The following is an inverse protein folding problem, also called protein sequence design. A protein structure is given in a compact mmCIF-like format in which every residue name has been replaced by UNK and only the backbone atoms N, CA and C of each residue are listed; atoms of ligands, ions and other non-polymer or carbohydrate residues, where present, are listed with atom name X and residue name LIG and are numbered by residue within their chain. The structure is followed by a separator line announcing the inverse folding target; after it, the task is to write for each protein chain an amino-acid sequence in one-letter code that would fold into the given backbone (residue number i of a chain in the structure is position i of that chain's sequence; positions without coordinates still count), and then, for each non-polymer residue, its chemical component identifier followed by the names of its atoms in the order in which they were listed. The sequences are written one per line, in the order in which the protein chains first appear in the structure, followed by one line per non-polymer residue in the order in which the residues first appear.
data_IF_847651867344
#
_entry.id   IF_847651867344
#
_cell.length_a   1.000
_cell.length_b   1.000
_cell.length_c   1.000
_cell.angle_alpha   90.00
_cell.angle_beta   90.00
_cell.angle_gamma   90.00
#
_symmetry.space_group_name_H-M   'P 1'
#
loop_
_entity.id
_entity.type
_entity.pdbx_description
1 polymer ?
#
# COMPACT_ATOMS: atom_id res chain seq x y z
N UNK A 1 15.75 24.96 17.04
CA UNK A 1 14.46 23.84 17.83
C UNK A 1 14.73 23.39 16.19
N UNK A 2 13.74 22.01 16.21
CA UNK A 2 13.10 21.48 15.13
C UNK A 2 12.36 22.00 14.77
N UNK A 3 12.46 22.67 13.47
CA UNK A 3 10.77 23.40 13.06
C UNK A 3 9.41 22.37 12.83
N UNK A 4 8.33 22.39 13.45
CA UNK A 4 7.62 21.84 13.77
C UNK A 4 6.67 21.50 11.71
N UNK A 5 6.92 20.28 11.95
CA UNK A 5 6.62 20.03 10.21
C UNK A 5 5.71 20.19 9.87
N UNK A 6 4.94 21.00 8.49
CA UNK A 6 3.59 21.42 8.10
C UNK A 6 2.95 20.23 8.60
N UNK A 7 1.53 20.74 8.52
CA UNK A 7 0.42 20.62 9.00
C UNK A 7 -0.02 19.01 7.91
N UNK A 8 -0.19 20.01 6.74
CA UNK A 8 -0.23 18.33 5.80
C UNK A 8 0.38 17.36 6.61
N UNK A 9 1.70 17.71 6.94
CA UNK A 9 2.23 16.22 7.53
C UNK A 9 1.73 15.58 8.36
N UNK A 10 1.74 16.55 9.46
CA UNK A 10 1.26 16.35 11.15
C UNK A 10 0.07 15.62 11.16
N UNK A 11 -0.93 15.37 10.01
CA UNK A 11 -2.07 14.69 9.61
C UNK A 11 -1.99 13.32 9.58
N UNK A 12 -0.78 12.86 9.03
CA UNK A 12 -0.21 11.32 8.92
C UNK A 12 0.47 10.67 10.31
N UNK A 13 -0.14 11.59 10.99
CA UNK A 13 0.24 11.56 12.28
C UNK A 13 -0.81 10.06 13.19
N UNK A 14 -2.06 10.98 12.85
CA UNK A 14 -3.54 10.06 13.83
C UNK A 14 -3.32 8.24 12.75
N UNK A 15 -3.94 8.13 13.44
CA UNK A 15 -4.44 6.90 13.14
C UNK A 15 -5.34 6.58 12.06
N UNK A 16 -5.89 5.90 11.07
CA UNK A 16 -6.67 5.51 10.27
C UNK A 16 -7.21 4.51 10.80
N UNK A 17 -8.70 3.98 10.65
CA UNK A 17 -9.26 2.82 11.03
C UNK A 17 -8.62 1.44 11.15
N UNK A 18 -7.90 1.54 9.75
CA UNK A 18 -6.68 0.38 9.39
C UNK A 18 -5.64 0.16 10.24
N UNK A 19 -5.15 1.69 10.63
CA UNK A 19 -3.84 1.86 10.77
C UNK A 19 -3.71 1.44 12.67
N UNK A 20 -4.90 1.63 13.40
CA UNK A 20 -5.16 1.83 14.93
C UNK A 20 -4.94 0.44 15.74
N UNK A 21 -3.74 0.58 15.68
CA UNK A 21 -3.66 -1.40 16.79
C UNK A 21 -5.06 -1.24 18.15
N UNK A 22 -5.64 -0.38 18.27
CA UNK A 22 -6.90 -0.38 19.22
C UNK A 22 -6.25 -1.30 20.94
N UNK A 23 -6.79 -2.13 21.03
CA UNK A 23 -6.44 -2.83 22.40
C UNK A 23 -5.24 -3.79 22.18
N UNK A 24 -4.63 -3.71 20.72
CA UNK A 24 -3.19 -4.46 20.74
C UNK A 24 -2.09 -3.51 21.00
N UNK A 25 -2.35 -2.06 21.03
CA UNK A 25 -1.22 -0.92 21.34
C UNK A 25 0.22 -1.39 22.26
N UNK A 26 -0.03 -2.49 23.40
CA UNK A 26 0.73 -2.62 24.09
C UNK A 26 2.06 -3.90 23.09
N UNK A 27 1.16 -3.91 22.34
CA UNK A 27 2.20 -5.34 21.64
C UNK A 27 3.58 -4.08 20.94
N UNK A 28 3.14 -2.96 20.67
CA UNK A 28 4.56 -2.39 20.60
C UNK A 28 5.73 -1.92 21.39
N UNK A 29 5.75 -2.48 22.95
CA UNK A 29 6.78 -2.29 23.72
C UNK A 29 7.56 -2.97 23.79
N UNK A 30 8.89 -1.82 24.04
CA UNK A 30 10.19 -2.65 23.36
C UNK A 30 10.49 -2.93 22.15
N UNK A 31 9.68 -2.38 21.51
CA UNK A 31 9.63 -2.24 19.77
C UNK A 31 11.19 -1.16 19.32
N UNK A 32 12.45 -1.34 18.18
CA UNK A 32 13.32 -0.91 18.33
C UNK A 32 12.70 0.74 17.86
N UNK A 33 13.79 1.52 18.03
CA UNK A 33 13.25 3.16 17.94
C UNK A 33 13.27 3.27 16.18
N UNK A 34 14.45 2.93 15.74
CA UNK A 34 14.58 3.25 14.35
C UNK A 34 14.42 2.52 13.24
N UNK A 35 14.56 2.87 11.91
CA UNK A 35 13.74 2.35 11.04
C UNK A 35 14.53 0.71 10.09
N UNK A 36 15.47 0.65 10.37
CA UNK A 36 16.14 -0.83 10.20
C UNK A 36 15.32 -2.03 11.30
N UNK A 37 15.81 -1.42 12.58
CA UNK A 37 15.04 -2.76 13.70
C UNK A 37 13.62 -2.94 13.63
N UNK A 38 12.67 -1.36 13.34
CA UNK A 38 11.58 -1.96 12.75
C UNK A 38 11.01 -2.52 11.99
N UNK A 39 11.33 -2.24 11.07
CA UNK A 39 11.64 -3.40 9.23
C UNK A 39 11.66 -4.90 9.81
N UNK A 40 13.29 -5.15 10.44
CA UNK A 40 13.42 -6.53 10.82
C UNK A 40 12.76 -7.27 11.93
N UNK A 41 12.04 -6.19 12.69
CA UNK A 41 10.73 -7.02 13.41
C UNK A 41 9.85 -7.67 12.37
N UNK A 42 9.28 -6.57 11.19
CA UNK A 42 7.58 -7.37 10.68
C UNK A 42 8.62 -8.13 9.77
N UNK A 43 9.73 -7.78 9.18
CA UNK A 43 9.82 -9.37 8.62
C UNK A 43 10.52 -10.62 9.30
N UNK A 44 10.18 -10.11 10.98
CA UNK A 44 10.89 -11.48 11.77
C UNK A 44 9.10 -12.41 12.26
N UNK A 45 8.32 -11.54 12.13
CA UNK A 45 6.69 -11.46 12.29
C UNK A 45 6.11 -12.13 10.92
N UNK A 46 6.59 -11.81 9.80
CA UNK A 46 5.76 -11.57 8.55
C UNK A 46 6.18 -12.33 7.54
N UNK A 47 5.25 -13.45 6.85
CA UNK A 47 6.09 -14.32 5.57
C UNK A 47 5.15 -13.46 4.83
N UNK A 48 5.93 -12.71 3.18
CA UNK A 48 4.79 -13.05 2.26
C UNK A 48 4.47 -14.01 1.51
N UNK A 49 2.65 -14.15 1.65
CA UNK A 49 2.51 -15.18 1.05
C UNK A 49 2.53 -15.76 -0.41
N UNK A 50 3.08 -14.79 -1.27
CA UNK A 50 3.35 -15.15 -2.20
C UNK A 50 5.05 -15.58 -2.91
N UNK A 51 5.53 -15.10 -1.73
CA UNK A 51 7.12 -15.70 -1.25
C UNK A 51 7.29 -17.14 -0.73
N UNK A 52 6.29 -17.29 0.12
CA UNK A 52 6.50 -18.54 1.11
C UNK A 52 7.28 -19.84 0.43
N UNK A 53 6.41 -20.10 -0.22
CA UNK A 53 7.14 -21.23 -1.12
C UNK A 53 8.81 -21.11 -1.66
N UNK A 54 9.29 -19.77 -1.57
CA UNK A 54 10.61 -19.86 -1.81
C UNK A 54 11.47 -19.97 -0.64
N UNK A 55 11.40 -19.66 0.67
CA UNK A 55 11.62 -20.21 2.14
C UNK A 55 11.05 -21.68 2.43
N UNK A 56 10.58 -22.57 1.47
CA UNK A 56 10.28 -23.70 1.82
C UNK A 56 9.18 -23.99 2.72
N UNK A 57 8.35 -23.39 2.60
CA UNK A 57 7.06 -23.72 3.77
C UNK A 57 5.85 -23.83 2.46
N UNK A 58 4.93 -23.68 2.67
CA UNK A 58 3.18 -24.05 2.28
C UNK A 58 2.51 -24.18 3.47
N UNK A 59 1.94 -22.73 2.76
CA UNK A 59 0.72 -22.41 3.65
C UNK A 59 -0.23 -23.24 3.86
N UNK A 60 -1.05 -23.08 5.06
CA UNK A 60 -2.33 -23.67 5.09
C UNK A 60 -3.39 -22.89 4.75
N UNK A 61 -4.75 -23.51 4.30
CA UNK A 61 -5.68 -22.81 3.60
C UNK A 61 -6.08 -21.68 4.65
N UNK A 62 -6.17 -22.00 6.53
CA UNK A 62 -5.92 -20.65 7.39
C UNK A 62 -5.09 -19.81 7.43
N UNK A 63 -3.80 -20.53 6.95
CA UNK A 63 -3.09 -18.89 6.93
C UNK A 63 -2.91 -18.31 5.19
N UNK A 64 -3.56 -18.86 4.67
CA UNK A 64 -3.94 -17.57 3.07
C UNK A 64 -4.51 -17.06 3.68
N UNK A 65 -5.80 -17.30 4.18
CA UNK A 65 -6.79 -16.60 5.09
C UNK A 65 -6.25 -14.96 5.88
N UNK A 66 -5.15 -14.88 5.85
CA UNK A 66 -4.71 -14.15 7.10
C UNK A 66 -4.32 -13.04 6.07
N UNK A 67 -4.28 -12.76 5.14
CA UNK A 67 -4.31 -11.31 4.20
C UNK A 67 -5.58 -10.79 3.89
N UNK A 68 -6.94 -11.64 4.83
CA UNK A 68 -7.74 -10.61 4.45
C UNK A 68 -8.01 -9.65 6.45
N UNK A 69 -7.13 -9.35 6.80
CA UNK A 69 -7.51 -9.21 8.21
C UNK A 69 -7.39 -7.70 8.21
N UNK A 70 -7.06 -7.14 7.45
CA UNK A 70 -7.20 -5.59 7.03
C UNK A 70 -6.84 -4.82 8.29
N UNK A 71 -7.05 -4.63 9.17
CA UNK A 71 -7.13 -3.78 10.67
C UNK A 71 -5.75 -4.59 10.78
N UNK A 72 -4.87 -3.45 11.68
CA UNK A 72 -3.16 -3.73 11.88
C UNK A 72 -3.86 -4.03 13.22
N UNK A 73 -5.51 -3.85 14.33
CA UNK A 73 -5.61 -4.71 15.37
C UNK A 73 -5.74 -6.16 15.49
N UNK A 74 -6.62 -6.24 14.06
CA UNK A 74 -6.59 -7.75 13.44
C UNK A 74 -5.21 -8.61 13.43
N UNK A 75 -4.89 -7.62 12.44
CA UNK A 75 -3.84 -8.69 12.14
C UNK A 75 -2.47 -8.93 13.82
N UNK A 76 -2.37 -8.20 14.46
CA UNK A 76 -1.99 -8.09 15.90
C UNK A 76 -1.99 -9.29 16.12
N UNK A 77 -3.67 -9.30 16.81
CA UNK A 77 -4.49 -10.48 17.09
C UNK A 77 -3.99 -11.91 16.70
N UNK A 78 -3.49 -12.13 15.60
CA UNK A 78 -3.53 -13.16 14.42
C UNK A 78 -2.23 -13.39 15.15
N UNK A 79 -1.13 -12.38 14.73
CA UNK A 79 0.52 -12.36 15.48
C UNK A 79 0.95 -13.27 16.41
N UNK A 80 -0.11 -12.45 17.63
CA UNK A 80 -0.26 -12.81 18.83
C UNK A 80 -0.53 -14.41 19.33
N UNK A 81 -1.74 -14.96 18.48
CA UNK A 81 -2.63 -16.35 18.97
C UNK A 81 -1.41 -17.25 17.90
N UNK A 82 -0.76 -17.12 16.90
CA UNK A 82 0.23 -17.75 16.23
C UNK A 82 1.23 -17.90 17.45
N UNK A 83 2.10 -16.83 18.51
CA UNK A 83 2.93 -16.71 19.18
C UNK A 83 2.59 -15.52 20.10
N UNK A 84 2.57 -16.07 21.67
CA UNK A 84 2.43 -14.98 22.17
C UNK A 84 4.15 -14.18 22.95
N UNK A 85 5.11 -14.78 22.22
CA UNK A 85 6.14 -13.83 22.61
C UNK A 85 5.92 -12.50 22.02
N UNK A 86 6.87 -11.22 23.03
CA UNK A 86 7.35 -10.27 22.31
C UNK A 86 7.14 -10.56 20.89
N UNK A 87 6.40 -9.23 19.85
CA UNK A 87 6.95 -8.79 18.92
C UNK A 87 8.74 -9.33 18.25
N UNK A 88 9.79 -8.28 19.09
CA UNK A 88 10.88 -8.30 18.84
C UNK A 88 11.69 -10.00 18.85
N UNK A 89 10.80 -11.18 18.75
CA UNK A 89 11.15 -12.44 18.76
C UNK A 89 10.87 -12.85 17.46
N UNK A 90 12.10 -12.78 17.21
CA UNK A 90 11.60 -13.84 15.62
C UNK A 90 11.23 -14.96 15.35
N UNK A 91 10.26 -14.85 14.24
CA UNK A 91 9.18 -16.23 14.52
C UNK A 91 9.76 -17.70 13.54
N UNK A 92 10.09 -18.74 13.78
CA UNK A 92 9.41 -19.86 12.67
C UNK A 92 8.87 -19.21 11.63
N UNK A 93 9.59 -19.76 10.40
CA UNK A 93 8.57 -19.69 9.29
C UNK A 93 6.92 -19.67 9.53
N UNK A 94 6.87 -21.07 9.93
CA UNK A 94 4.96 -21.40 10.32
C UNK A 94 4.50 -20.66 11.38
N UNK A 95 5.14 -20.03 12.43
CA UNK A 95 4.55 -18.98 13.38
C UNK A 95 4.15 -17.81 12.59
N UNK A 96 4.54 -16.97 11.52
CA UNK A 96 4.62 -16.19 11.15
C UNK A 96 3.00 -15.69 10.45
N UNK A 97 2.78 -14.00 10.63
CA UNK A 97 1.71 -14.07 10.20
C UNK A 97 1.88 -13.96 7.94
N UNK A 98 0.69 -14.30 7.19
CA UNK A 98 1.06 -14.34 6.17
C UNK A 98 0.43 -13.72 5.67
N UNK A 99 0.86 -11.97 4.92
CA UNK A 99 1.07 -10.99 4.41
C UNK A 99 1.21 -11.14 3.56
N UNK A 100 0.60 -9.57 2.92
CA UNK A 100 1.55 -9.13 1.42
C UNK A 100 1.81 -7.87 1.37
N UNK A 101 2.15 -7.00 0.71
CA UNK A 101 2.77 -6.25 0.91
C UNK A 101 2.52 -4.71 1.45
N UNK A 102 1.00 -4.57 1.42
CA UNK A 102 -0.29 -3.63 2.13
C UNK A 102 0.04 -3.80 3.79
N UNK A 103 0.10 -4.50 4.05
CA UNK A 103 -0.02 -5.68 5.36
C UNK A 103 1.31 -5.05 6.21
N UNK A 104 2.68 -5.03 5.14
CA UNK A 104 3.70 -4.45 6.02
C UNK A 104 3.93 -3.22 5.93
N UNK A 105 3.40 -2.68 4.60
CA UNK A 105 3.24 -1.28 4.33
C UNK A 105 2.29 -0.52 5.81
N UNK A 106 1.08 -1.07 6.13
CA UNK A 106 0.22 -0.18 6.98
C UNK A 106 0.65 -0.71 8.87
N UNK A 107 0.94 -1.74 8.88
CA UNK A 107 1.93 -2.10 10.07
C UNK A 107 3.06 -1.18 10.36
N UNK A 108 4.07 -0.98 9.33
CA UNK A 108 5.08 -0.14 9.79
C UNK A 108 4.50 1.65 9.72
N UNK A 109 3.34 1.80 9.22
CA UNK A 109 2.58 3.21 9.39
C UNK A 109 2.13 2.97 10.64
N UNK A 110 1.19 2.13 11.40
CA UNK A 110 0.76 1.88 12.57
C UNK A 110 1.86 2.27 13.96
N UNK A 111 3.12 1.65 13.65
CA UNK A 111 4.36 1.38 14.63
C UNK A 111 4.87 3.22 14.36
N UNK A 112 5.07 3.65 13.66
CA UNK A 112 5.17 5.39 13.51
C UNK A 112 4.43 6.03 13.59
N UNK A 113 3.19 5.80 13.75
CA UNK A 113 2.04 6.97 13.69
C UNK A 113 1.88 6.79 15.22
N UNK A 114 2.17 5.80 16.45
CA UNK A 114 2.20 5.44 17.63
C UNK A 114 3.35 6.21 18.12
N UNK A 115 4.47 6.72 17.47
CA UNK A 115 5.21 7.08 18.48
C UNK A 115 5.26 8.59 17.29
N UNK A 116 4.27 9.36 16.99
CA UNK A 116 4.23 10.56 16.92
C UNK A 116 4.72 10.87 15.74
N UNK A 117 5.15 9.83 14.45
CA UNK A 117 6.24 9.92 13.42
C UNK A 117 5.20 9.50 12.58
N UNK A 118 4.73 10.71 11.59
CA UNK A 118 4.21 10.80 10.46
C UNK A 118 4.35 9.65 9.58
N UNK A 119 3.67 8.84 9.01
CA UNK A 119 3.40 8.02 8.19
C UNK A 119 2.17 7.61 7.29
N UNK A 120 2.37 7.08 6.24
CA UNK A 120 1.10 7.03 5.00
C UNK A 120 1.97 5.56 4.31
N UNK A 121 0.48 4.97 4.42
CA UNK A 121 1.02 3.77 3.49
C UNK A 121 0.94 4.27 1.57
N UNK A 122 1.43 3.89 0.57
CA UNK A 122 1.73 4.35 -0.72
C UNK A 122 1.66 2.83 -1.42
N UNK A 123 0.43 2.89 -2.24
CA UNK A 123 -0.21 2.27 -3.05
C UNK A 123 0.71 2.39 -4.83
N UNK A 124 1.04 1.62 -5.73
CA UNK A 124 1.74 2.07 -6.98
C UNK A 124 2.40 0.69 -7.63
N UNK A 125 3.63 0.68 -7.90
CA UNK A 125 4.57 0.13 -8.81
C UNK A 125 5.80 0.10 -8.40
N UNK A 126 6.05 -1.40 -8.12
CA UNK A 126 7.94 -1.45 -7.80
C UNK A 126 8.63 -1.81 -9.23
N UNK A 127 9.74 -0.85 -9.46
CA UNK A 127 10.46 -1.56 -10.93
C UNK A 127 11.69 -2.33 -10.79
N UNK A 128 11.60 -3.38 -9.45
CA UNK A 128 12.50 -4.15 -9.49
C UNK A 128 12.36 -6.19 -8.78
N UNK A 129 11.09 -6.49 -9.49
CA UNK A 129 10.57 -7.95 -9.28
C UNK A 129 10.75 -8.16 -10.81
N UNK A 130 10.32 -7.60 -11.73
CA UNK A 130 11.10 -8.20 -13.40
C UNK A 130 11.44 -7.15 -14.15
N UNK A 131 12.47 -6.96 -14.91
CA UNK A 131 13.16 -5.68 -15.61
C UNK A 131 12.14 -5.74 -16.85
N UNK A 132 11.81 -4.21 -16.91
CA UNK A 132 11.25 -3.51 -17.76
C UNK A 132 9.84 -2.88 -17.61
N UNK A 133 9.14 -4.07 -16.07
CA UNK A 133 7.71 -4.17 -15.86
C UNK A 133 7.72 -2.82 -14.88
N UNK A 134 6.58 -2.95 -14.54
CA UNK A 134 6.18 -1.99 -13.06
C UNK A 134 4.81 -3.10 -12.79
N UNK A 135 5.66 -3.74 -11.05
CA UNK A 135 4.79 -4.57 -10.74
C UNK A 135 3.85 -4.09 -9.52
N UNK A 136 2.14 -4.53 -9.37
CA UNK A 136 1.85 -3.93 -8.25
C UNK A 136 2.50 -3.93 -7.12
N UNK A 137 2.65 -3.10 -6.02
CA UNK A 137 3.00 -2.90 -4.63
C UNK A 137 2.55 -1.55 -3.97
N UNK A 138 3.07 -2.20 -2.65
CA UNK A 138 2.69 -0.82 -1.59
C UNK A 138 4.39 -0.77 -0.77
N UNK A 139 4.35 0.10 -0.38
CA UNK A 139 5.05 0.92 0.60
C UNK A 139 5.07 1.90 1.55
N UNK A 140 5.88 1.73 2.71
CA UNK A 140 5.76 2.98 3.50
C UNK A 140 6.26 4.04 3.60
N UNK A 141 5.76 5.59 3.55
CA UNK A 141 6.37 6.28 3.64
C UNK A 141 6.38 7.24 5.19
N UNK A 142 7.33 7.70 5.49
CA UNK A 142 7.49 8.47 6.84
C UNK A 142 8.48 9.74 6.59
N UNK A 143 7.85 10.83 7.26
CA UNK A 143 8.51 11.85 7.06
C UNK A 143 9.57 11.71 8.82
N UNK A 144 10.80 11.90 7.62
CA UNK A 144 12.46 11.89 8.50
C UNK A 144 13.12 13.86 9.55
N UNK A 145 11.88 14.48 9.10
CA UNK A 145 12.02 15.91 9.64
C UNK A 145 11.99 16.51 8.57
N UNK A 146 12.55 16.41 7.06
CA UNK A 146 13.04 17.35 6.31
C UNK A 146 12.35 16.76 4.91
N UNK A 147 11.64 15.48 4.77
CA UNK A 147 11.55 15.06 3.76
C UNK A 147 10.50 13.48 3.72
N UNK A 148 10.13 13.07 2.93
CA UNK A 148 9.02 11.91 2.96
C UNK A 148 10.32 10.75 2.28
N UNK A 149 10.50 9.74 3.19
CA UNK A 149 11.42 8.67 3.13
C UNK A 149 10.53 7.68 2.41
N UNK A 150 10.69 6.94 1.44
CA UNK A 150 10.11 5.61 1.22
C UNK A 150 10.47 4.50 1.57
N UNK A 151 10.46 3.19 2.30
CA UNK A 151 10.90 2.16 3.15
C UNK A 151 10.25 1.63 2.46
N UNK A 152 10.40 -0.04 1.79
CA UNK A 152 9.65 -1.22 1.23
C UNK A 152 10.17 -2.25 2.64
N UNK A 153 9.32 -2.35 3.57
CA UNK A 153 9.37 -3.08 4.72
C UNK A 153 9.04 -4.45 4.37
N UNK A 154 8.93 -5.18 2.86
CA UNK A 154 8.55 -6.36 2.47
C UNK A 154 10.04 -7.08 2.68
N UNK A 155 10.86 -6.33 1.53
CA UNK A 155 12.39 -6.47 1.15
C UNK A 155 13.43 -7.22 1.94
N UNK A 156 13.55 -8.36 2.71
CA UNK A 156 14.24 -8.88 3.49
C UNK A 156 15.15 -9.33 2.72
N UNK A 157 16.68 -10.32 3.75
CA UNK A 157 17.64 -10.38 2.85
C UNK A 157 17.59 -11.29 1.78
N UNK A 158 16.95 -12.22 1.70
CA UNK A 158 16.45 -13.54 0.63
C UNK A 158 15.84 -12.56 -0.64
N UNK A 159 14.35 -11.90 -0.51
CA UNK A 159 14.19 -11.38 -1.14
C UNK A 159 14.95 -10.21 -2.29
N UNK A 160 16.18 -9.43 -1.68
CA UNK A 160 17.06 -8.65 -1.89
C UNK A 160 17.72 -9.51 -2.46
N UNK A 161 18.68 -10.61 -2.61
CA UNK A 161 19.02 -11.63 -3.01
C UNK A 161 18.69 -11.82 -4.36
N UNK A 162 17.35 -12.53 -4.01
CA UNK A 162 16.94 -13.17 -5.27
C UNK A 162 16.52 -12.09 -6.57
N UNK A 163 15.80 -10.86 -5.89
CA UNK A 163 15.62 -10.19 -7.21
C UNK A 163 16.90 -9.07 -7.54
N UNK A 164 18.18 -9.12 -7.21
CA UNK A 164 19.22 -8.29 -6.88
C UNK A 164 18.85 -6.70 -7.15
N UNK A 165 18.73 -6.60 -5.48
CA UNK A 165 18.10 -5.13 -5.13
C UNK A 165 19.55 -4.33 -4.88
N UNK A 166 20.06 -3.59 -5.78
CA UNK A 166 21.26 -2.84 -5.84
C UNK A 166 21.01 -1.43 -5.20
N UNK A 167 19.75 -1.11 -4.43
CA UNK A 167 19.73 -0.15 -3.70
C UNK A 167 19.09 0.14 -2.04
N UNK A 168 19.50 1.09 -1.39
CA UNK A 168 18.59 0.78 -0.21
C UNK A 168 17.31 0.73 -0.25
N UNK A 169 16.55 -0.02 0.39
CA UNK A 169 14.99 -0.49 0.46
C UNK A 169 14.23 0.23 1.65
N UNK A 170 15.32 1.04 2.40
CA UNK A 170 15.16 1.77 3.56
C UNK A 170 14.89 3.35 3.55
N UNK A 171 15.40 3.42 2.42
CA UNK A 171 14.96 4.76 1.81
C UNK A 171 15.52 4.91 0.07
N UNK A 172 14.44 4.37 -0.27
CA UNK A 172 14.48 4.09 -1.79
C UNK A 172 14.85 5.11 -2.87
N UNK A 173 15.95 5.31 -4.00
CA UNK A 173 15.95 6.25 -4.32
C UNK A 173 14.42 6.26 -5.26
N UNK A 174 14.32 7.64 -5.69
CA UNK A 174 13.30 8.37 -6.55
C UNK A 174 13.47 7.18 -7.86
N UNK A 175 12.02 6.66 -8.39
CA UNK A 175 12.24 5.87 -9.81
C UNK A 175 11.86 4.60 -9.05
N UNK A 176 12.29 4.08 -8.30
CA UNK A 176 12.12 2.65 -7.89
C UNK A 176 10.79 2.25 -7.08
N UNK A 177 9.98 2.72 -6.70
CA UNK A 177 8.53 2.58 -6.42
C UNK A 177 7.91 3.90 -7.56
N UNK A 178 7.16 3.94 -8.19
CA UNK A 178 6.48 4.37 -8.90
C UNK A 178 4.68 4.43 -8.25
N UNK A 179 4.43 5.81 -7.82
CA UNK A 179 2.94 5.96 -7.48
C UNK A 179 1.83 5.42 -8.53
N UNK A 180 0.74 5.13 -7.85
CA UNK A 180 -0.35 5.09 -9.06
C UNK A 180 -0.50 5.97 -9.69
N UNK A 181 -0.31 7.01 -9.07
CA UNK A 181 -0.57 8.51 -9.91
C UNK A 181 0.62 9.16 -11.29
N UNK A 182 1.46 8.59 -10.93
CA UNK A 182 2.39 8.62 -11.85
C UNK A 182 2.96 7.86 -12.91
N UNK A 183 2.09 6.36 -12.64
CA UNK A 183 1.99 5.88 -13.40
C UNK A 183 0.80 6.28 -14.68
N UNK A 184 -0.35 6.44 -14.23
CA UNK A 184 -1.03 6.79 -14.43
C UNK A 184 -1.02 8.06 -15.84
N UNK A 185 -0.21 8.97 -15.24
CA UNK A 185 0.56 10.52 -16.65
C UNK A 185 1.59 9.36 -17.03
N UNK A 186 2.28 9.00 -16.93
CA UNK A 186 3.06 8.29 -17.92
C UNK A 186 2.63 7.70 -18.65
N UNK A 187 1.18 6.55 -18.68
CA UNK A 187 1.07 6.78 -19.92
C UNK A 187 0.00 6.78 -20.77
N UNK A 188 -0.99 8.27 -19.79
CA UNK A 188 -1.83 8.84 -20.56
C UNK A 188 -1.05 10.28 -21.26
N UNK A 189 0.06 10.89 -20.39
CA UNK A 189 0.96 11.97 -21.18
C UNK A 189 1.87 11.67 -22.17
N UNK A 190 2.74 10.47 -21.64
CA UNK A 190 4.01 10.20 -22.20
C UNK A 190 4.44 9.17 -22.84
N UNK A 191 3.33 8.26 -23.30
CA UNK A 191 3.34 6.97 -23.72
C UNK A 191 3.75 6.26 -23.73
N UNK A 192 3.86 5.98 -22.17
CA UNK A 192 4.76 4.69 -21.66
C UNK A 192 3.57 3.75 -21.94
N UNK A 193 3.87 2.00 -21.84
CA UNK A 193 2.83 1.08 -22.46
C UNK A 193 2.11 1.00 -20.97
N UNK A 194 0.84 0.64 -20.88
CA UNK A 194 0.02 0.63 -19.82
C UNK A 194 0.32 -0.51 -19.35
N UNK A 195 0.39 -2.16 -20.66
CA UNK A 195 0.51 -3.57 -20.01
C UNK A 195 1.83 -3.65 -19.51
N UNK A 196 2.69 -2.83 -19.39
CA UNK A 196 3.76 -2.73 -18.41
C UNK A 196 4.06 -2.80 -16.56
N UNK A 197 2.36 -2.52 -16.56
CA UNK A 197 2.05 -2.32 -15.54
C UNK A 197 0.78 -3.70 -14.40
N UNK A 198 1.44 -4.04 -14.12
CA UNK A 198 0.04 -4.99 -13.16
C UNK A 198 1.11 -6.02 -12.55
N UNK A 199 0.11 -7.28 -12.30
CA UNK A 199 0.52 -8.07 -11.33
C UNK A 199 0.11 -9.87 -11.92
N UNK A 200 1.25 -10.51 -12.07
CA UNK A 200 0.32 -11.71 -12.69
C UNK A 200 0.01 -11.38 -14.29
N UNK A 201 -1.55 -11.91 -14.57
CA UNK A 201 -1.03 -11.75 -16.05
C UNK A 201 -2.52 -10.36 -15.59
N UNK A 202 -2.74 -9.19 -14.57
CA UNK A 202 -3.74 -8.36 -14.35
C UNK A 202 -2.97 -7.21 -14.59
N UNK A 203 -3.01 -7.06 -16.15
CA UNK A 203 -2.01 -5.72 -16.57
C UNK A 203 -3.23 -4.37 -17.23
N UNK A 204 -2.80 -3.30 -17.73
CA UNK A 204 -3.78 -1.84 -18.31
C UNK A 204 -4.18 -1.28 -17.84
N UNK A 205 -4.71 -0.61 -18.55
CA UNK A 205 -5.28 0.88 -17.62
C UNK A 205 -6.05 0.77 -16.53
N UNK A 206 -6.55 -0.72 -16.97
CA UNK A 206 -7.97 -0.92 -15.83
C UNK A 206 -7.11 -1.06 -14.70
N UNK A 207 -6.39 -1.65 -14.64
CA UNK A 207 -5.25 -1.86 -12.87
C UNK A 207 -4.49 -0.84 -12.68
N UNK A 208 -3.79 -0.30 -13.34
CA UNK A 208 -3.35 1.36 -13.23
C UNK A 208 -4.60 2.11 -12.66
N UNK A 209 -5.94 1.94 -13.02
CA UNK A 209 -7.25 3.20 -12.56
C UNK A 209 -7.69 2.26 -11.00
N UNK A 210 -7.27 0.66 -10.76
CA UNK A 210 -8.00 0.39 -9.73
C UNK A 210 -6.02 0.94 -8.65
N UNK A 211 -5.00 1.17 -9.47
CA UNK A 211 -4.09 1.45 -8.48
C UNK A 211 -4.13 2.75 -7.73
N UNK A 212 -4.77 3.73 -8.61
CA UNK A 212 -4.92 5.25 -8.61
C UNK A 212 -6.06 5.28 -7.62
N UNK A 213 -6.99 4.69 -7.78
CA UNK A 213 -8.06 4.80 -6.59
C UNK A 213 -7.39 4.22 -5.72
N UNK A 214 -6.76 3.13 -4.96
CA UNK A 214 -6.36 2.55 -3.83
C UNK A 214 -5.57 3.60 -2.94
N UNK A 215 -4.31 4.57 -4.48
CA UNK A 215 -3.70 5.31 -3.92
C UNK A 215 -4.70 6.19 -3.16
N UNK A 216 -5.33 7.13 -3.75
CA UNK A 216 -5.93 8.37 -3.50
C UNK A 216 -7.29 8.08 -1.98
N UNK A 217 -7.48 6.95 -1.37
CA UNK A 217 -8.24 6.07 -0.62
C UNK A 217 -7.08 5.93 0.51
N UNK A 218 -6.12 5.24 0.03
CA UNK A 218 -4.95 4.94 1.14
C UNK A 218 -4.07 6.91 1.96
N UNK A 219 -4.65 7.98 1.40
CA UNK A 219 -4.24 9.00 1.54
C UNK A 219 -5.41 9.74 1.94
N UNK A 220 -6.28 9.24 2.19
CA UNK A 220 -7.74 9.43 3.01
C UNK A 220 -8.77 8.60 3.61
N UNK A 221 -8.03 8.26 4.30
CA UNK A 221 -7.70 7.24 5.77
C UNK A 221 -8.34 5.40 5.37
N UNK A 222 -8.49 5.51 4.38
CA UNK A 222 -8.81 4.18 3.59
C UNK A 222 -7.65 3.25 2.69
N UNK A 223 -6.36 2.83 3.37
CA UNK A 223 -5.68 1.72 3.12
C UNK A 223 -5.94 0.15 2.70
N UNK A 224 -7.10 0.20 1.10
CA UNK A 224 -7.57 -0.63 0.97
C UNK A 224 -6.81 -1.99 1.00
N UNK A 225 -7.47 -3.49 0.77
CA UNK A 225 -7.22 -4.13 0.44
C UNK A 225 -6.53 -4.43 -1.35
N UNK A 226 -5.37 -5.20 -1.61
CA UNK A 226 -5.24 -5.17 -3.28
C UNK A 226 -5.81 -5.63 -3.89
N UNK A 227 -7.26 -6.54 -3.51
CA UNK A 227 -8.55 -6.54 -4.52
C UNK A 227 -9.79 -6.65 -3.69
N UNK A 228 -10.05 -5.08 -2.96
CA UNK A 228 -11.02 -4.34 -2.51
C UNK A 228 -11.43 -3.85 -3.90
N UNK A 229 -12.66 -3.72 -4.53
CA UNK A 229 -13.24 -2.98 -5.96
C UNK A 229 -14.25 -2.29 -5.19
N UNK A 230 -14.53 -0.74 -5.76
CA UNK A 230 -15.40 0.02 -5.43
C UNK A 230 -15.57 0.79 -6.76
N UNK A 231 -16.72 1.89 -6.52
CA UNK A 231 -16.63 3.00 -7.46
C UNK A 231 -16.37 2.83 -8.67
N UNK A 232 -15.25 3.62 -9.26
CA UNK A 232 -15.24 3.26 -10.49
C UNK A 232 -14.13 2.29 -11.03
N UNK A 233 -14.02 1.58 -10.12
CA UNK A 233 -13.37 0.83 -10.60
C UNK A 233 -13.46 -0.57 -11.40
N UNK A 234 -15.16 -0.47 -10.89
CA UNK A 234 -16.14 -1.41 -11.76
C UNK A 234 -16.89 -1.14 -12.49
N UNK A 235 -15.92 -0.19 -13.61
CA UNK A 235 -16.07 0.18 -14.87
C UNK A 235 -15.98 -1.38 -16.02
N UNK A 236 -16.97 -1.85 -16.33
CA UNK A 236 -16.38 -2.81 -17.29
C UNK A 236 -16.43 -2.90 -18.42
N UNK A 237 -15.84 -1.36 -19.10
CA UNK A 237 -16.21 -1.15 -20.88
C UNK A 237 -15.06 -1.64 -21.00
N UNK A 238 -14.43 -2.39 -21.03
CA UNK A 238 -13.23 -2.96 -21.95
C UNK A 238 -13.51 -3.89 -22.33
N UNK A 239 -14.92 -4.85 -22.74
CA UNK A 239 -15.20 -5.92 -23.31
C UNK A 239 -16.38 -5.61 -24.93
N UNK A 240 -16.40 -5.60 -25.36
CA UNK A 240 -17.21 -5.22 -26.53
C UNK A 240 -17.35 -4.04 -27.19
N UNK A 241 -17.43 -4.32 -28.88
CA UNK A 241 -17.17 -3.19 -30.22
C UNK A 241 -18.99 -2.43 -30.16
N UNK A 242 -18.51 -1.44 -30.41
CA UNK A 242 -19.71 -0.46 -30.59
C UNK A 242 -20.22 -0.41 -29.43
N UNK A 243 -19.63 0.94 -28.33
CA UNK A 243 -19.78 1.98 -27.39
C UNK A 243 -20.67 3.20 -28.32
N UNK A 244 -21.99 3.14 -27.86
CA UNK A 244 -22.55 4.62 -27.91
C UNK A 244 -22.12 5.84 -27.49
N UNK A 245 -22.23 7.25 -28.41
CA UNK A 245 -22.00 8.59 -28.62
C UNK A 245 -21.68 9.23 -27.19
N UNK A 246 -22.48 8.08 -26.37
CA UNK A 246 -23.18 8.58 -24.59
C UNK A 246 -22.15 7.97 -24.01
N UNK A 247 -22.06 5.76 -24.14
CA UNK A 247 -20.53 5.98 -23.19
C UNK A 247 -19.48 6.14 -23.41
N UNK A 248 -19.13 6.55 -24.79
CA UNK A 248 -18.16 7.41 -25.17
C UNK A 248 -17.76 8.69 -24.03
N UNK A 249 -18.85 9.39 -24.27
CA UNK A 249 -18.85 10.73 -23.88
C UNK A 249 -18.67 10.27 -21.84
N UNK A 250 -19.15 9.78 -21.11
CA UNK A 250 -19.44 9.19 -20.02
C UNK A 250 -17.77 9.04 -19.52
N UNK A 251 -17.16 7.70 -20.56
CA UNK A 251 -16.06 7.31 -20.05
C UNK A 251 -15.02 8.48 -20.45
N UNK A 252 -15.00 9.62 -21.54
CA UNK A 252 -14.09 10.69 -21.61
C UNK A 252 -14.03 11.69 -20.29
N UNK A 253 -15.65 11.62 -19.68
CA UNK A 253 -15.28 12.30 -18.57
C UNK A 253 -15.06 11.64 -17.54
N UNK A 254 -15.39 10.56 -17.35
CA UNK A 254 -14.29 9.49 -15.97
C UNK A 254 -12.81 10.07 -16.48
N UNK A 255 -12.10 9.52 -17.39
CA UNK A 255 -10.85 9.58 -17.71
C UNK A 255 -10.24 11.29 -17.40
N UNK A 256 -11.31 12.00 -17.59
CA UNK A 256 -10.84 13.34 -17.27
C UNK A 256 -10.73 13.54 -15.53
N UNK A 257 -11.76 13.07 -15.19
CA UNK A 257 -11.57 13.36 -13.88
C UNK A 257 -10.69 12.28 -13.00
N UNK A 258 -10.17 11.32 -13.66
CA UNK A 258 -9.01 10.19 -13.01
C UNK A 258 -7.59 11.33 -13.71
N UNK A 259 -7.75 11.72 -14.45
CA UNK A 259 -6.67 12.80 -14.52
C UNK A 259 -6.67 13.59 -13.81
N UNK A 260 -7.85 14.37 -12.68
CA UNK A 260 -7.58 15.48 -12.37
C UNK A 260 -6.85 14.98 -11.22
N UNK A 261 -7.45 13.32 -10.37
CA UNK A 261 -6.89 12.78 -9.34
C UNK A 261 -5.55 12.63 -9.23
N UNK A 262 -5.17 11.65 -10.56
CA UNK A 262 -3.62 11.86 -10.90
C UNK A 262 -2.71 13.02 -10.59
N UNK A 263 -3.18 13.97 -11.12
CA UNK A 263 -2.34 15.51 -10.77
C UNK A 263 -2.81 15.86 -9.44
N UNK A 264 -3.32 15.48 -8.91
CA UNK A 264 -3.64 16.12 -7.50
C UNK A 264 -2.46 15.10 -6.07
N UNK A 265 -2.60 13.90 -6.73
CA UNK A 265 -1.60 12.86 -5.95
C UNK A 265 -0.33 13.05 -6.28
N UNK A 266 0.03 13.39 -7.93
CA UNK A 266 1.27 13.65 -8.56
C UNK A 266 2.23 14.72 -7.82
N UNK A 267 1.23 15.88 -7.51
CA UNK A 267 1.71 17.12 -6.84
C UNK A 267 1.85 17.46 -5.24
N UNK A 268 1.60 16.00 -4.69
CA UNK A 268 0.52 16.39 -2.85
C UNK A 268 0.06 17.15 -2.82
N UNK A 269 -1.01 17.57 -3.78
CA UNK A 269 -1.71 18.58 -2.86
C UNK A 269 -2.88 18.06 -2.36
N UNK A 270 -2.64 18.62 -0.97
CA UNK A 270 -3.65 17.88 -0.17
C UNK A 270 -5.10 18.48 -0.14
N UNK A 271 -5.01 19.79 -0.11
CA UNK A 271 -6.31 20.35 -0.03
C UNK A 271 -7.14 19.29 -1.43
N UNK A 272 -6.39 19.81 -2.48
CA UNK A 272 -7.46 18.90 -3.62
C UNK A 272 -7.56 17.45 -3.37
N UNK A 273 -6.96 17.08 -2.96
CA UNK A 273 -6.70 15.35 -2.70
C UNK A 273 -8.22 15.01 -1.82
N UNK A 274 -8.29 15.78 -0.42
CA UNK A 274 -9.34 15.55 0.20
C UNK A 274 -10.62 16.38 -0.42
N UNK A 275 -10.49 17.16 -1.07
CA UNK A 275 -11.82 17.74 -1.70
C UNK A 275 -12.11 17.15 -2.90
N UNK A 276 -11.47 15.68 -3.76
CA UNK A 276 -11.68 14.85 -5.02
C UNK A 276 -12.40 14.00 -4.04
N UNK A 277 -11.73 12.93 -2.99
CA UNK A 277 -12.22 11.93 -2.45
C UNK A 277 -13.44 12.62 -1.85
N UNK A 278 -13.98 13.62 -0.94
CA UNK A 278 -15.09 13.95 -0.40
C UNK A 278 -16.10 13.89 -1.42
N UNK A 279 -15.96 15.16 -2.29
CA UNK A 279 -17.05 15.64 -3.22
C UNK A 279 -17.38 15.35 -4.47
N UNK A 280 -16.81 13.95 -4.66
CA UNK A 280 -16.69 12.84 -5.80
C UNK A 280 -17.19 11.16 -5.44
N UNK A 281 -18.43 11.05 -5.39
CA UNK A 281 -19.05 9.75 -4.94
C UNK A 281 -18.29 8.62 -5.57
N UNK A 282 -18.04 8.46 -6.84
CA UNK A 282 -17.39 7.50 -7.27
C UNK A 282 -16.00 7.14 -7.15
N UNK A 283 -15.28 7.87 -5.97
CA UNK A 283 -13.79 8.25 -5.69
C UNK A 283 -14.10 7.19 -4.43
N UNK A 284 -14.96 8.24 -3.33
CA UNK A 284 -14.52 7.00 -1.99
C UNK A 284 -15.30 5.76 -1.54
N UNK A 285 -14.12 4.91 -0.45
CA UNK A 285 -14.74 3.67 -0.04
C UNK A 285 -15.55 4.20 0.92
N UNK A 286 -16.43 3.15 0.28
CA UNK A 286 -17.81 2.92 1.50
C UNK A 286 -17.52 2.32 2.55
N UNK A 287 -18.43 3.30 3.19
CA UNK A 287 -17.38 3.17 4.80
C UNK A 287 -17.70 1.36 5.11
N UNK A 288 -18.69 0.86 4.67
CA UNK A 288 -19.29 -0.79 5.01
C UNK A 288 -17.95 -1.41 4.83
N UNK A 289 -16.89 -1.34 4.07
CA UNK A 289 -15.86 -2.00 3.27
C UNK A 289 -14.96 -1.77 4.43
N UNK A 290 -14.69 -0.75 4.96
CA UNK A 290 -13.52 -0.48 6.24
C UNK A 290 -14.29 -1.19 7.72
N UNK A 291 -14.12 -2.54 7.34
CA UNK A 291 -14.36 -3.45 8.81
C UNK A 291 -13.45 -4.68 8.51
N UNK A 292 -12.94 -5.01 10.37
CA UNK A 292 -12.39 -5.81 10.13
C UNK A 292 -12.44 -7.89 9.06
N UNK A 293 -12.05 -7.90 8.53
CA UNK A 293 -11.98 -9.40 7.85
C UNK A 293 -12.23 -10.48 8.53
N UNK A 294 -11.71 -11.45 8.06
CA UNK A 294 -12.01 -12.74 9.12
C UNK A 294 -10.99 -13.09 9.73
#
# INVERSE_FOLDING_TARGET
MPTQAPHEVTRYISHTRITDPGSMSAAYEGLPEDIPGLVEVIQGIFLHIHWAQRYGVTPSEEQKGHVQARLVSRILEIVMDLDSSPLTVLRPLEKRFYGNCRDYSVLLSSILRSRGVPARARCGFGTYFWPGQYEDHWVCEYWNGERWVVVDAQLDELQRSQLKVDFNTLDMPKGRFVNASEAWLRCREQGEDPDKFGIFDMRGFWFIRGNLLRELAALNDAEMLPWDVWGLMNDEASHGDKQSDYEQLVRAERHTLLDRVARALFEDDDERILSLYRDEPGLSVPREMIVAGL
#
